data_IF_983284668502
#
_entry.id   IF_983284668502
#
_cell.length_a   1.000
_cell.length_b   1.000
_cell.length_c   1.000
_cell.angle_alpha   90.00
_cell.angle_beta   90.00
_cell.angle_gamma   90.00
#
_symmetry.space_group_name_H-M   'P 1'
#
loop_
_entity.id
_entity.type
_entity.pdbx_description
1 polymer ?
#
# COMPACT_ATOMS: atom_id res chain seq x y z
N UNK A 1 -27.12 -13.24 -19.74
CA UNK A 1 -27.90 -12.03 -19.70
C UNK A 1 -26.90 -10.98 -18.85
N UNK A 2 -26.04 -11.44 -17.73
CA UNK A 2 -25.49 -10.64 -16.66
C UNK A 2 -24.06 -10.07 -17.31
N UNK A 3 -23.57 -11.05 -18.59
CA UNK A 3 -22.32 -10.63 -18.72
C UNK A 3 -22.34 -9.39 -19.95
N UNK A 4 -23.04 -9.63 -20.92
CA UNK A 4 -23.99 -8.29 -22.08
C UNK A 4 -24.64 -6.94 -21.15
N UNK A 5 -25.27 -7.32 -20.08
CA UNK A 5 -25.36 -5.66 -19.69
C UNK A 5 -24.46 -5.06 -19.02
N UNK A 6 -22.60 -5.63 -18.71
CA UNK A 6 -21.51 -5.24 -18.48
C UNK A 6 -21.03 -4.49 -19.56
N UNK A 7 -20.71 -5.67 -20.83
CA UNK A 7 -20.52 -5.20 -22.40
C UNK A 7 -21.20 -3.94 -22.90
N UNK A 8 -22.15 -3.60 -22.72
CA UNK A 8 -23.13 -2.97 -22.68
C UNK A 8 -23.37 -1.56 -22.28
N UNK A 9 -22.91 -1.36 -20.91
CA UNK A 9 -22.87 -0.14 -20.12
C UNK A 9 -21.42 -0.16 -20.81
N UNK A 10 -20.42 -0.44 -21.05
CA UNK A 10 -18.91 -0.20 -20.88
C UNK A 10 -18.89 0.45 -22.46
N UNK A 11 -19.42 -0.39 -23.50
CA UNK A 11 -20.27 0.73 -24.50
C UNK A 11 -20.60 2.08 -24.80
N UNK A 12 -21.87 2.11 -23.78
CA UNK A 12 -22.33 3.36 -23.66
C UNK A 12 -21.74 4.32 -22.99
N UNK A 13 -20.68 3.81 -22.04
CA UNK A 13 -20.00 5.09 -21.32
C UNK A 13 -19.11 5.73 -22.51
N UNK A 14 -18.35 4.46 -23.51
CA UNK A 14 -17.10 5.29 -24.35
C UNK A 14 -18.06 5.92 -25.86
N UNK A 15 -19.64 6.01 -25.58
CA UNK A 15 -19.95 6.51 -26.18
C UNK A 15 -20.47 8.17 -25.54
N UNK A 16 -21.17 7.92 -24.21
CA UNK A 16 -21.64 8.87 -23.50
C UNK A 16 -20.65 9.74 -22.87
N UNK A 17 -19.42 9.52 -22.42
CA UNK A 17 -18.58 9.97 -21.48
C UNK A 17 -17.58 10.02 -21.96
N UNK A 18 -16.76 10.84 -21.51
CA UNK A 18 -15.20 11.54 -21.66
C UNK A 18 -14.00 10.57 -21.38
N UNK A 19 -13.57 10.21 -22.39
CA UNK A 19 -12.12 8.94 -22.22
C UNK A 19 -11.03 9.77 -21.78
N UNK A 20 -10.71 10.84 -22.23
CA UNK A 20 -10.03 11.43 -21.40
C UNK A 20 -10.65 12.60 -20.49
N UNK A 21 -9.11 13.04 -19.86
CA UNK A 21 -9.59 14.12 -18.59
C UNK A 21 -10.18 15.30 -18.70
N UNK A 22 -11.03 16.11 -18.41
CA UNK A 22 -11.14 17.53 -18.53
C UNK A 22 -10.90 18.12 -17.58
N UNK A 23 -10.66 19.52 -18.31
CA UNK A 23 -9.29 20.27 -17.20
C UNK A 23 -10.60 20.53 -16.37
N UNK A 24 -12.05 21.32 -16.68
CA UNK A 24 -12.70 21.70 -15.50
C UNK A 24 -13.66 20.79 -14.87
N UNK A 25 -13.89 19.44 -15.28
CA UNK A 25 -14.88 18.76 -14.73
C UNK A 25 -16.00 18.54 -15.58
N UNK A 26 -16.78 17.59 -15.45
CA UNK A 26 -18.21 17.15 -16.08
C UNK A 26 -19.16 18.12 -16.17
N UNK A 27 -19.19 19.21 -15.54
CA UNK A 27 -20.43 20.49 -15.68
C UNK A 27 -19.88 21.70 -16.09
N UNK A 28 -18.69 21.22 -15.78
CA UNK A 28 -17.67 23.35 -16.55
C UNK A 28 -17.08 23.28 -17.43
N UNK A 29 -16.83 22.12 -17.84
CA UNK A 29 -16.34 22.00 -19.30
C UNK A 29 -17.45 22.54 -20.79
N UNK A 30 -16.53 23.14 -21.75
CA UNK A 30 -17.22 23.59 -22.75
C UNK A 30 -17.52 22.36 -23.88
N UNK A 31 -18.76 22.75 -24.73
CA UNK A 31 -19.24 21.74 -25.45
C UNK A 31 -17.99 21.24 -26.54
N UNK A 32 -17.11 21.68 -26.76
CA UNK A 32 -16.08 21.86 -27.63
C UNK A 32 -14.86 20.98 -26.75
N UNK A 33 -14.77 21.24 -25.43
CA UNK A 33 -13.85 20.47 -24.96
C UNK A 33 -14.59 18.68 -24.33
N UNK A 34 -15.74 18.96 -24.19
CA UNK A 34 -16.25 17.63 -24.03
C UNK A 34 -16.41 16.56 -25.26
N UNK A 35 -16.53 16.91 -26.45
CA UNK A 35 -16.08 16.79 -27.49
C UNK A 35 -14.83 16.13 -28.44
N UNK A 36 -14.31 17.31 -27.35
CA UNK A 36 -12.76 16.53 -27.77
C UNK A 36 -11.85 15.63 -26.73
N UNK A 37 -12.52 15.51 -25.65
CA UNK A 37 -12.42 14.87 -24.72
C UNK A 37 -13.16 13.11 -24.86
N UNK A 38 -14.00 12.87 -25.90
CA UNK A 38 -14.46 11.70 -26.26
C UNK A 38 -13.37 10.53 -27.34
N UNK A 39 -13.40 9.62 -26.68
CA UNK A 39 -12.49 8.83 -27.30
C UNK A 39 -13.03 8.12 -28.46
N UNK A 40 -14.01 8.68 -29.07
CA UNK A 40 -14.12 8.33 -30.82
C UNK A 40 -13.89 9.67 -31.57
N UNK A 41 -13.90 10.67 -30.89
CA UNK A 41 -13.81 11.94 -31.94
C UNK A 41 -12.57 12.03 -32.19
N UNK A 42 -11.31 11.99 -30.92
CA UNK A 42 -10.27 12.50 -31.01
C UNK A 42 -9.13 10.84 -31.72
N UNK A 43 -9.45 10.18 -32.50
CA UNK A 43 -8.67 8.83 -32.39
C UNK A 43 -7.74 8.41 -31.64
N UNK A 44 -7.72 9.30 -30.37
CA UNK A 44 -7.05 9.10 -29.00
C UNK A 44 -6.33 7.12 -28.84
N UNK A 45 -5.33 6.68 -28.61
CA UNK A 45 -5.34 5.37 -28.19
C UNK A 45 -6.62 4.88 -27.65
N UNK A 46 -7.23 6.11 -26.52
CA UNK A 46 -8.25 5.57 -25.96
C UNK A 46 -9.43 4.64 -26.10
N UNK A 47 -9.80 4.62 -27.33
CA UNK A 47 -10.89 3.53 -28.51
C UNK A 47 -10.18 2.16 -28.16
N UNK A 48 -9.11 2.38 -27.78
CA UNK A 48 -8.37 0.34 -28.02
C UNK A 48 -8.62 0.12 -27.04
N UNK A 49 -8.56 0.72 -25.96
CA UNK A 49 -9.08 0.22 -24.53
C UNK A 49 -10.59 -0.69 -24.28
N UNK A 50 -11.28 -0.29 -25.15
CA UNK A 50 -12.60 -0.34 -25.73
C UNK A 50 -12.89 -1.95 -26.19
N UNK A 51 -11.88 -2.34 -27.19
CA UNK A 51 -12.11 -2.96 -27.84
C UNK A 51 -12.15 -4.25 -27.36
N UNK A 52 -11.21 -5.10 -26.31
CA UNK A 52 -11.65 -6.08 -25.61
C UNK A 52 -13.27 -6.29 -25.15
N UNK A 53 -13.51 -5.37 -25.10
CA UNK A 53 -15.48 -5.20 -24.43
C UNK A 53 -16.18 -6.07 -25.54
N UNK A 54 -15.66 -5.54 -26.78
CA UNK A 54 -16.07 -6.31 -27.70
C UNK A 54 -16.21 -7.68 -28.52
N UNK A 55 -14.77 -8.03 -27.81
CA UNK A 55 -13.51 -9.24 -28.15
C UNK A 55 -14.79 -10.39 -27.45
N UNK A 56 -14.83 -9.90 -25.69
CA UNK A 56 -15.29 -10.53 -25.02
C UNK A 56 -16.87 -10.97 -25.33
N UNK A 57 -17.64 -10.23 -25.64
CA UNK A 57 -19.36 -10.19 -26.56
C UNK A 57 -19.40 -10.94 -27.47
N UNK A 58 -18.21 -11.36 -28.27
CA UNK A 58 -17.76 -12.44 -29.44
C UNK A 58 -17.51 -13.17 -29.00
N UNK A 59 -16.56 -13.98 -27.70
CA UNK A 59 -16.15 -14.95 -27.72
C UNK A 59 -17.66 -16.00 -27.61
N UNK A 60 -18.99 -16.00 -26.59
CA UNK A 60 -19.57 -16.93 -26.66
C UNK A 60 -19.56 -18.10 -28.42
N UNK A 61 -19.89 -16.96 -29.14
CA UNK A 61 -19.45 -17.54 -30.86
C UNK A 61 -19.33 -18.48 -31.07
N UNK A 62 -17.73 -18.36 -30.60
CA UNK A 62 -17.32 -19.36 -30.59
C UNK A 62 -16.82 -21.16 -30.29
N UNK A 63 -18.24 -21.14 -29.61
CA UNK A 63 -18.65 -22.10 -28.70
C UNK A 63 -17.94 -22.94 -27.87
N UNK A 64 -16.47 -22.39 -27.92
CA UNK A 64 -15.52 -22.96 -26.60
C UNK A 64 -16.28 -23.75 -25.41
N UNK A 65 -16.03 -25.03 -25.06
CA UNK A 65 -15.67 -25.40 -23.48
C UNK A 65 -15.97 -24.21 -22.71
N UNK A 66 -16.83 -24.23 -21.77
CA UNK A 66 -17.39 -23.50 -20.44
C UNK A 66 -15.89 -22.71 -19.80
N UNK A 67 -14.85 -23.82 -19.43
CA UNK A 67 -14.05 -23.22 -18.77
C UNK A 67 -12.29 -22.77 -19.13
N UNK A 68 -12.68 -23.53 -20.50
CA UNK A 68 -11.54 -22.36 -21.75
C UNK A 68 -12.18 -21.40 -21.82
N UNK A 69 -13.29 -20.84 -22.21
CA UNK A 69 -14.00 -19.65 -22.27
C UNK A 69 -13.90 -18.35 -21.24
N UNK A 70 -13.96 -19.27 -20.23
CA UNK A 70 -14.00 -18.65 -18.84
C UNK A 70 -12.05 -17.85 -18.60
N UNK A 71 -11.26 -18.89 -18.85
CA UNK A 71 -10.09 -18.50 -18.96
C UNK A 71 -9.10 -17.41 -20.07
N UNK A 72 -9.88 -17.25 -21.39
CA UNK A 72 -9.45 -16.55 -22.32
C UNK A 72 -10.54 -15.37 -22.00
N UNK A 73 -11.59 -15.36 -21.41
CA UNK A 73 -12.41 -14.24 -20.94
C UNK A 73 -11.23 -13.54 -20.40
N UNK A 74 -11.03 -14.03 -18.36
CA UNK A 74 -10.00 -13.71 -17.62
C UNK A 74 -9.12 -13.28 -17.97
N UNK A 75 -8.07 -13.78 -19.16
CA UNK A 75 -7.06 -13.41 -19.44
C UNK A 75 -6.56 -12.46 -20.30
N UNK A 76 -7.92 -12.00 -21.18
CA UNK A 76 -8.50 -10.83 -22.41
C UNK A 76 -8.31 -9.90 -21.28
N UNK A 77 -9.53 -9.69 -20.31
CA UNK A 77 -9.61 -8.71 -19.15
C UNK A 77 -8.43 -8.28 -18.54
N UNK A 78 -7.67 -9.41 -18.12
CA UNK A 78 -6.20 -8.81 -17.28
C UNK A 78 -5.22 -8.53 -18.10
N UNK A 79 -5.36 -8.60 -19.00
CA UNK A 79 -4.46 -7.93 -20.45
C UNK A 79 -4.83 -6.93 -20.53
N UNK A 80 -5.85 -6.58 -20.89
CA UNK A 80 -7.16 -4.89 -20.88
C UNK A 80 -6.28 -4.35 -20.34
N UNK A 81 -6.45 -4.61 -18.57
CA UNK A 81 -6.03 -3.94 -17.76
C UNK A 81 -4.93 -3.17 -17.57
N UNK A 82 -3.75 -4.12 -17.93
CA UNK A 82 -2.95 -4.09 -17.96
C UNK A 82 -1.90 -3.38 -19.15
N UNK A 83 -3.08 -3.16 -20.82
CA UNK A 83 -2.43 -2.56 -21.79
C UNK A 83 -2.85 -0.98 -21.39
N UNK A 84 -4.15 -1.12 -20.20
CA UNK A 84 -4.99 0.05 -20.42
C UNK A 84 -3.66 1.19 -19.36
N UNK A 85 -3.26 0.70 -18.54
CA UNK A 85 -2.13 1.39 -17.71
C UNK A 85 -1.25 1.54 -18.17
N UNK A 86 -0.44 0.70 -18.66
CA UNK A 86 1.06 1.34 -19.56
C UNK A 86 0.69 2.03 -20.45
N UNK A 87 -0.24 1.64 -21.63
CA UNK A 87 -0.45 2.59 -22.20
C UNK A 87 -1.01 4.21 -22.35
N UNK A 88 -1.66 4.36 -20.67
CA UNK A 88 -1.74 5.94 -20.09
C UNK A 88 -0.93 6.56 -19.66
N UNK A 89 0.47 5.70 -18.84
CA UNK A 89 1.38 6.03 -18.35
C UNK A 89 2.52 6.56 -19.42
N UNK A 90 2.66 5.45 -20.41
CA UNK A 90 3.50 5.84 -21.75
C UNK A 90 3.33 6.73 -22.36
N UNK A 91 2.10 7.21 -22.63
CA UNK A 91 1.30 7.98 -23.57
C UNK A 91 1.13 8.68 -23.00
N UNK A 92 0.95 9.24 -21.49
CA UNK A 92 0.54 10.16 -20.78
C UNK A 92 -1.02 10.80 -21.37
N UNK A 93 -1.84 9.80 -21.26
CA UNK A 93 -3.04 10.02 -21.38
C UNK A 93 -3.61 10.01 -19.87
N UNK A 94 -4.56 11.23 -19.97
CA UNK A 94 -4.98 11.26 -18.84
C UNK A 94 -6.57 10.21 -18.89
N UNK A 95 -6.76 9.70 -17.74
CA UNK A 95 -8.38 8.95 -17.80
C UNK A 95 -9.31 9.73 -17.60
N UNK A 96 -10.59 9.93 -18.35
CA UNK A 96 -11.36 10.02 -18.05
C UNK A 96 -12.44 9.38 -17.32
N UNK A 97 -13.76 10.05 -17.23
CA UNK A 97 -14.95 9.36 -16.72
C UNK A 97 -15.06 7.85 -16.99
N UNK A 98 -15.54 7.49 -18.83
CA UNK A 98 -15.43 6.47 -19.53
C UNK A 98 -14.82 5.19 -19.26
N UNK A 99 -13.89 5.65 -18.32
CA UNK A 99 -12.47 4.97 -17.86
C UNK A 99 -13.10 3.71 -16.36
N UNK A 100 -13.45 4.99 -15.29
CA UNK A 100 -14.10 4.68 -14.48
C UNK A 100 -14.93 2.91 -14.58
N UNK A 101 -16.26 3.68 -15.78
CA UNK A 101 -17.08 2.35 -15.79
C UNK A 101 -16.86 1.32 -16.99
N UNK A 102 -15.99 1.67 -17.37
CA UNK A 102 -14.75 0.63 -18.12
C UNK A 102 -14.56 -0.38 -17.13
N UNK A 103 -13.29 0.08 -16.23
CA UNK A 103 -13.20 -0.79 -14.91
C UNK A 103 -13.80 -1.60 -14.28
N UNK A 104 -14.95 -0.53 -13.40
CA UNK A 104 -16.01 -1.43 -13.14
C UNK A 104 -16.29 -2.76 -14.19
N UNK A 105 -16.86 -2.05 -15.52
CA UNK A 105 -17.10 -3.27 -16.41
C UNK A 105 -16.22 -4.50 -16.66
N UNK A 106 -14.68 -4.41 -16.33
CA UNK A 106 -13.94 -5.23 -16.54
C UNK A 106 -13.84 -6.33 -14.71
N UNK A 107 -14.08 -5.73 -14.01
CA UNK A 107 -14.42 -6.25 -12.81
C UNK A 107 -15.37 -6.89 -12.34
N UNK A 108 -16.30 -6.97 -13.04
CA UNK A 108 -17.90 -7.60 -12.93
C UNK A 108 -17.30 -8.45 -14.51
N UNK A 109 -16.46 -8.63 -15.17
CA UNK A 109 -16.71 -10.04 -16.10
C UNK A 109 -15.77 -10.72 -15.40
N UNK A 110 -14.51 -10.26 -15.08
CA UNK A 110 -13.46 -10.96 -14.18
C UNK A 110 -14.36 -11.77 -13.12
N UNK A 111 -15.19 -10.63 -12.55
CA UNK A 111 -15.61 -11.53 -11.39
C UNK A 111 -16.79 -12.98 -11.81
N UNK A 112 -17.40 -12.38 -13.06
CA UNK A 112 -18.39 -13.92 -14.02
C UNK A 112 -17.65 -14.81 -14.05
N UNK A 113 -16.33 -14.63 -14.97
CA UNK A 113 -15.39 -15.67 -15.67
C UNK A 113 -14.83 -16.60 -14.15
N UNK A 114 -14.24 -15.77 -13.09
CA UNK A 114 -13.56 -16.34 -12.09
C UNK A 114 -14.98 -17.65 -11.29
N UNK A 115 -15.91 -16.93 -11.04
CA UNK A 115 -17.26 -17.42 -10.42
C UNK A 115 -17.16 -18.66 -11.55
N UNK A 116 -17.64 -18.59 -12.54
CA UNK A 116 -17.29 -20.03 -13.81
C UNK A 116 -16.38 -21.09 -13.28
N UNK A 117 -14.98 -20.24 -13.07
CA UNK A 117 -13.87 -21.34 -12.86
C UNK A 117 -13.92 -21.88 -11.22
N UNK A 118 -14.96 -21.09 -10.49
CA UNK A 118 -15.18 -22.33 -9.02
C UNK A 118 -14.29 -21.33 -8.39
N UNK A 119 -13.88 -20.69 -8.19
CA UNK A 119 -12.62 -20.01 -7.26
C UNK A 119 -13.61 -19.57 -6.21
N UNK A 120 -13.38 -19.37 -5.35
CA UNK A 120 -14.05 -18.94 -3.82
C UNK A 120 -15.67 -19.48 -3.76
N UNK A 121 -15.29 -21.21 -4.00
CA UNK A 121 -16.59 -21.71 -4.18
C UNK A 121 -17.93 -21.61 -5.52
N UNK A 122 -17.01 -20.26 -6.31
CA UNK A 122 -18.23 -19.61 -6.98
C UNK A 122 -19.10 -18.49 -6.39
N UNK A 123 -18.87 -18.12 -5.30
CA UNK A 123 -19.56 -17.08 -4.95
C UNK A 123 -18.99 -15.39 -5.57
N UNK A 124 -19.82 -14.87 -6.37
CA UNK A 124 -19.62 -13.58 -6.88
C UNK A 124 -19.05 -12.72 -5.93
N UNK A 125 -20.09 -12.31 -4.74
CA UNK A 125 -19.92 -10.90 -4.06
C UNK A 125 -18.44 -11.56 -3.29
N UNK A 126 -18.19 -12.74 -2.92
CA UNK A 126 -16.72 -12.65 -1.99
C UNK A 126 -15.82 -12.37 -3.55
N UNK A 127 -15.84 -12.92 -4.52
CA UNK A 127 -14.86 -12.58 -5.28
C UNK A 127 -14.91 -10.91 -6.16
N UNK A 128 -15.74 -10.57 -6.42
CA UNK A 128 -16.64 -8.69 -7.19
C UNK A 128 -15.86 -8.05 -5.71
N UNK A 129 -15.88 -8.10 -4.59
CA UNK A 129 -15.24 -7.64 -3.14
C UNK A 129 -13.41 -7.76 -2.72
N UNK A 130 -13.53 -8.62 -3.27
CA UNK A 130 -11.78 -9.18 -3.49
C UNK A 130 -10.89 -8.06 -4.40
N UNK A 131 -11.77 -8.70 -5.95
CA UNK A 131 -11.82 -7.85 -7.23
C UNK A 131 -11.64 -5.89 -7.27
N UNK A 132 -12.48 -5.98 -6.38
CA UNK A 132 -12.79 -4.17 -6.24
C UNK A 132 -11.27 -3.61 -5.05
N UNK A 133 -11.43 -4.21 -4.30
CA UNK A 133 -9.88 -3.90 -3.10
C UNK A 133 -9.15 -4.08 -3.83
N UNK A 134 -8.28 -5.15 -4.61
CA UNK A 134 -7.31 -5.46 -5.25
C UNK A 134 -6.83 -4.12 -6.57
N UNK A 135 -8.12 -4.07 -6.85
CA UNK A 135 -8.25 -3.15 -7.94
C UNK A 135 -8.34 -1.39 -7.38
N UNK A 136 -8.35 -1.08 -6.16
CA UNK A 136 -8.56 0.15 -5.54
C UNK A 136 -6.72 0.60 -5.02
N UNK A 137 -6.61 -0.32 -4.33
CA UNK A 137 -5.12 -1.15 -3.82
C UNK A 137 -4.34 -0.75 -5.08
N UNK A 138 -4.39 -1.04 -6.19
CA UNK A 138 -3.48 -0.97 -7.51
C UNK A 138 -3.82 0.56 -8.33
N UNK A 139 -4.75 0.80 -8.41
CA UNK A 139 -4.88 1.94 -8.80
C UNK A 139 -4.72 3.54 -7.93
N UNK A 140 -4.69 3.35 -6.74
CA UNK A 140 -4.44 4.34 -5.67
C UNK A 140 -2.49 4.45 -4.57
N UNK A 141 -1.95 2.91 -5.00
CA UNK A 141 -1.21 2.69 -4.30
C UNK A 141 0.14 2.40 -5.82
N UNK A 142 -0.06 1.06 -6.38
CA UNK A 142 0.79 0.84 -7.31
C UNK A 142 0.88 1.47 -8.40
N UNK A 143 -0.07 1.82 -9.06
CA UNK A 143 0.10 2.73 -10.07
C UNK A 143 0.59 3.76 -10.54
N UNK A 144 -0.01 5.31 -8.78
CA UNK A 144 1.06 6.05 -9.04
C UNK A 144 2.36 5.89 -8.45
N UNK A 145 2.87 5.12 -7.81
CA UNK A 145 4.03 4.35 -7.66
C UNK A 145 5.03 4.15 -8.75
N UNK A 146 4.32 3.11 -9.63
CA UNK A 146 4.96 3.04 -10.42
C UNK A 146 5.36 4.10 -11.84
N UNK A 147 4.15 4.72 -11.91
CA UNK A 147 4.25 5.96 -12.69
C UNK A 147 5.25 7.24 -12.20
N UNK A 148 5.58 7.16 -10.76
CA UNK A 148 6.60 8.16 -10.35
C UNK A 148 8.14 7.33 -10.84
N UNK A 149 8.41 5.80 -10.70
CA UNK A 149 9.37 4.77 -10.85
C UNK A 149 9.43 5.28 -12.38
N UNK A 150 8.53 5.25 -13.32
CA UNK A 150 9.14 5.46 -14.52
C UNK A 150 9.26 6.69 -15.31
N UNK A 151 8.74 8.06 -14.71
CA UNK A 151 8.89 9.35 -14.97
C UNK A 151 10.52 9.71 -14.76
N UNK A 152 11.39 8.79 -13.36
CA UNK A 152 12.48 9.06 -12.99
C UNK A 152 13.53 8.79 -14.48
N UNK A 153 13.17 7.92 -15.22
CA UNK A 153 13.97 7.70 -16.60
C UNK A 153 13.73 8.78 -17.70
N UNK A 154 12.95 9.74 -17.18
CA UNK A 154 12.43 10.55 -18.33
C UNK A 154 12.98 11.81 -18.10
N UNK A 155 13.65 12.72 -19.29
CA UNK A 155 14.33 13.87 -18.75
C UNK A 155 13.49 14.99 -19.99
N UNK A 156 11.81 15.62 -19.44
CA UNK A 156 10.62 16.08 -20.09
C UNK A 156 9.93 14.42 -21.13
N UNK A 157 10.36 14.72 -22.00
CA UNK A 157 9.86 13.76 -23.02
C UNK A 157 10.79 12.61 -23.42
N UNK A 158 11.76 13.24 -23.52
CA UNK A 158 13.19 12.10 -23.73
C UNK A 158 13.13 10.77 -22.89
N UNK A 159 13.77 9.73 -23.33
CA UNK A 159 14.50 8.66 -22.36
C UNK A 159 15.53 8.72 -22.06
N UNK A 160 16.08 9.17 -20.83
CA UNK A 160 16.91 9.14 -20.13
C UNK A 160 17.78 8.56 -18.92
N UNK A 161 18.04 7.21 -19.35
CA UNK A 161 18.22 6.72 -17.95
C UNK A 161 19.37 6.79 -17.16
N UNK A 162 20.84 7.31 -18.11
CA UNK A 162 21.77 7.88 -17.28
C UNK A 162 21.88 8.92 -16.29
N UNK A 163 20.53 9.67 -16.82
CA UNK A 163 20.29 11.02 -15.58
C UNK A 163 19.30 10.03 -14.01
N UNK A 164 18.61 9.03 -14.34
CA UNK A 164 19.25 8.37 -12.91
C UNK A 164 20.38 8.29 -12.46
N UNK A 165 21.42 7.64 -12.33
CA UNK A 165 22.75 7.25 -12.13
C UNK A 165 23.18 8.21 -12.29
N UNK A 166 23.55 9.64 -12.66
CA UNK A 166 24.08 10.48 -12.37
C UNK A 166 23.34 11.45 -10.91
N UNK A 167 21.62 11.43 -10.75
CA UNK A 167 21.00 11.52 -9.66
C UNK A 167 21.89 10.69 -8.68
N UNK A 168 21.60 9.48 -8.61
CA UNK A 168 22.20 8.68 -7.32
C UNK A 168 23.07 8.50 -6.84
N UNK A 169 24.63 9.22 -7.82
CA UNK A 169 25.81 9.14 -7.70
C UNK A 169 26.08 10.66 -6.89
N UNK A 170 25.21 11.99 -6.87
CA UNK A 170 25.28 13.19 -6.01
C UNK A 170 25.73 12.57 -4.59
N UNK A 171 26.53 13.48 -3.73
CA UNK A 171 26.82 13.50 -2.89
C UNK A 171 25.98 13.48 -1.65
N UNK A 172 24.91 14.78 -2.38
CA UNK A 172 23.58 14.88 -1.58
C UNK A 172 23.00 13.55 -1.27
N UNK A 173 22.48 12.99 -1.92
CA UNK A 173 21.84 11.62 -2.58
C UNK A 173 22.01 10.25 -1.80
N UNK A 174 23.46 10.50 -1.87
CA UNK A 174 24.03 9.76 -1.04
C UNK A 174 24.19 9.55 0.04
N UNK A 175 24.46 10.71 0.86
CA UNK A 175 24.31 11.15 2.37
C UNK A 175 22.81 10.62 2.83
N UNK A 176 21.81 11.23 2.00
CA UNK A 176 20.15 10.94 2.24
C UNK A 176 20.12 9.88 2.18
N UNK A 177 20.76 8.62 1.71
CA UNK A 177 20.17 7.27 1.13
C UNK A 177 20.73 6.52 2.76
N UNK A 178 22.29 7.17 3.07
CA UNK A 178 23.06 6.28 3.65
C UNK A 178 22.61 6.74 5.60
N UNK A 179 22.51 8.07 5.44
CA UNK A 179 21.23 8.57 6.78
C UNK A 179 20.34 7.45 6.98
N UNK A 180 19.34 7.72 5.68
CA UNK A 180 18.09 6.73 6.31
C UNK A 180 18.24 5.49 5.73
N UNK A 181 19.47 4.97 5.95
CA UNK A 181 19.47 3.73 5.96
C UNK A 181 20.12 3.07 7.31
N UNK A 182 20.75 3.92 7.96
CA UNK A 182 21.40 4.36 9.32
C UNK A 182 20.07 4.24 10.13
N UNK A 183 19.37 5.66 9.87
CA UNK A 183 18.09 5.72 10.99
C UNK A 183 17.45 4.32 10.98
N UNK A 184 17.14 3.90 9.81
CA UNK A 184 15.77 2.78 9.97
C UNK A 184 16.09 1.57 10.42
N UNK A 185 17.33 1.36 10.26
CA UNK A 185 18.21 0.27 10.92
C UNK A 185 18.70 0.13 12.25
N UNK A 186 19.01 1.42 13.19
CA UNK A 186 19.05 1.71 13.96
C UNK A 186 17.33 1.63 14.77
N UNK A 187 16.60 2.29 14.50
CA UNK A 187 15.30 2.48 14.43
C UNK A 187 14.14 0.58 14.63
N UNK A 188 14.89 -0.06 13.76
CA UNK A 188 14.53 -1.19 13.74
C UNK A 188 14.93 -2.11 14.28
N UNK A 189 16.63 -1.85 15.12
CA UNK A 189 16.87 -2.69 15.87
C UNK A 189 16.42 -2.62 17.20
N UNK A 190 16.27 -1.14 17.99
CA UNK A 190 16.03 -0.85 18.40
C UNK A 190 14.39 -0.86 19.40
N UNK A 191 13.31 -0.81 18.36
CA UNK A 191 12.06 -1.06 18.51
C UNK A 191 11.74 -2.21 19.22
N UNK A 192 12.46 -3.53 18.29
CA UNK A 192 12.47 -4.53 18.19
C UNK A 192 12.91 -5.00 19.55
N UNK A 193 13.87 -4.89 20.09
CA UNK A 193 14.37 -5.34 21.53
C UNK A 193 13.53 -4.65 22.44
N UNK A 194 12.76 -3.24 22.22
CA UNK A 194 11.72 -2.79 23.39
C UNK A 194 10.37 -3.82 23.02
N UNK A 195 10.22 -4.09 22.36
CA UNK A 195 9.38 -5.00 21.67
C UNK A 195 9.07 -6.32 22.57
N UNK A 196 10.36 -7.24 21.96
CA UNK A 196 10.73 -8.31 22.86
C UNK A 196 10.69 -8.01 24.04
N UNK A 197 11.22 -7.09 25.34
CA UNK A 197 11.02 -6.97 26.19
C UNK A 197 9.95 -6.83 27.19
N UNK A 198 8.90 -6.00 26.29
CA UNK A 198 7.64 -5.66 26.91
C UNK A 198 6.84 -7.50 26.56
N UNK A 199 7.13 -8.15 25.24
CA UNK A 199 6.71 -9.02 25.02
C UNK A 199 6.70 -10.65 26.01
N UNK A 200 7.94 -10.59 26.26
CA UNK A 200 8.49 -11.30 27.73
C UNK A 200 7.88 -10.69 28.93
N UNK A 201 7.78 -9.64 29.07
CA UNK A 201 7.51 -8.99 30.53
C UNK A 201 6.02 -9.52 30.89
N UNK A 202 5.36 -9.07 29.37
CA UNK A 202 3.89 -9.75 29.84
C UNK A 202 3.65 -11.34 29.73
N UNK A 203 4.10 -12.13 29.06
CA UNK A 203 4.24 -13.63 28.70
C UNK A 203 4.43 -14.12 29.81
N UNK A 204 5.55 -13.72 30.41
CA UNK A 204 6.87 -14.84 31.06
C UNK A 204 6.86 -13.82 32.51
N UNK A 205 6.70 -12.62 32.73
CA UNK A 205 7.11 -11.73 34.31
C UNK A 205 5.72 -12.19 34.71
N UNK A 206 5.08 -11.18 34.48
CA UNK A 206 3.99 -10.23 34.79
C UNK A 206 2.67 -10.81 35.06
N UNK A 207 2.36 -11.82 35.40
CA UNK A 207 0.49 -12.15 35.24
C UNK A 207 -0.22 -11.61 35.95
N UNK A 208 -0.15 -10.77 36.99
CA UNK A 208 -1.39 -9.96 37.59
C UNK A 208 -0.99 -8.50 36.70
N UNK A 209 0.33 -7.72 36.06
CA UNK A 209 -0.27 -6.46 35.78
C UNK A 209 0.43 -6.54 33.99
N UNK A 210 0.36 -7.71 33.73
CA UNK A 210 0.54 -8.18 32.17
C UNK A 210 -0.91 -7.18 31.12
N UNK A 211 -1.91 -7.31 31.70
CA UNK A 211 -3.01 -6.22 31.27
C UNK A 211 -2.48 -4.77 31.33
N UNK A 212 -1.75 -3.70 32.45
CA UNK A 212 -1.40 -3.22 32.14
C UNK A 212 0.10 -2.88 31.58
N UNK A 213 0.58 -3.81 31.01
CA UNK A 213 1.56 -3.17 30.30
C UNK A 213 1.04 -4.01 28.75
N UNK A 214 0.50 -4.56 28.21
CA UNK A 214 -0.19 -4.73 27.17
C UNK A 214 -1.22 -3.50 26.64
N UNK A 215 -1.85 -2.80 27.87
CA UNK A 215 -2.66 -1.33 27.45
C UNK A 215 -1.63 -0.79 26.61
N UNK A 216 0.08 -0.25 27.35
CA UNK A 216 0.81 0.41 27.47
C UNK A 216 1.63 0.10 26.36
N UNK A 217 1.80 -0.88 26.00
CA UNK A 217 2.08 -1.57 24.87
C UNK A 217 2.03 -0.85 23.47
N UNK A 218 0.10 -1.57 23.10
CA UNK A 218 -0.52 -0.61 22.02
C UNK A 218 -1.07 0.60 22.35
N UNK A 219 -0.63 1.45 22.86
CA UNK A 219 -1.66 2.75 23.40
C UNK A 219 -1.24 3.62 21.83
N UNK A 220 0.19 3.64 21.61
CA UNK A 220 0.95 4.36 20.63
C UNK A 220 0.22 4.23 19.07
N UNK A 221 -0.15 2.87 18.88
CA UNK A 221 -0.63 2.38 17.79
C UNK A 221 -1.97 2.63 17.28
N UNK A 222 -3.16 3.02 18.54
CA UNK A 222 -3.93 3.97 18.24
C UNK A 222 -3.63 5.16 18.00
N UNK A 223 -2.61 5.96 18.53
CA UNK A 223 -2.73 7.38 18.24
C UNK A 223 -1.95 7.72 16.92
N UNK A 224 -2.80 8.63 16.22
CA UNK A 224 -2.00 9.36 14.51
C UNK A 224 -0.46 9.13 15.04
N UNK A 225 0.42 8.71 13.92
CA UNK A 225 1.89 8.70 14.58
C UNK A 225 2.33 10.44 14.21
N UNK A 226 1.43 11.50 13.88
CA UNK A 226 1.75 13.04 13.76
C UNK A 226 1.37 13.65 15.57
N UNK A 227 0.44 13.09 15.96
CA UNK A 227 0.43 13.18 17.70
C UNK A 227 1.57 12.64 18.43
N UNK A 228 1.96 11.45 18.28
CA UNK A 228 3.14 10.72 18.83
C UNK A 228 4.23 12.37 18.49
N UNK A 229 4.57 12.36 17.47
CA UNK A 229 5.72 13.39 17.19
C UNK A 229 5.16 14.94 17.87
N UNK A 230 4.25 15.23 17.80
CA UNK A 230 3.93 16.17 18.43
C UNK A 230 3.72 16.14 20.11
N UNK A 231 3.57 15.57 20.39
CA UNK A 231 3.79 14.79 21.86
C UNK A 231 5.41 14.76 22.28
N UNK A 232 5.98 14.27 21.89
CA UNK A 232 7.37 13.89 21.58
C UNK A 232 8.11 15.45 21.58
N UNK A 233 7.73 16.30 21.15
CA UNK A 233 8.01 17.63 20.80
C UNK A 233 7.88 18.62 22.00
N UNK A 234 6.31 18.63 22.21
CA UNK A 234 6.09 19.12 23.69
C UNK A 234 6.78 19.20 24.85
N UNK A 235 6.91 17.68 25.04
CA UNK A 235 8.14 16.62 26.15
C UNK A 235 9.36 17.23 26.47
N UNK A 236 10.04 17.05 24.79
CA UNK A 236 11.28 17.21 24.87
C UNK A 236 12.21 18.34 23.77
N UNK A 237 10.86 18.70 23.55
CA UNK A 237 11.62 19.75 22.65
C UNK A 237 11.96 21.12 23.30
N UNK A 238 12.74 22.55 22.62
CA UNK A 238 13.92 23.48 23.20
C UNK A 238 12.79 23.90 24.61
N UNK A 239 11.89 24.16 24.09
CA UNK A 239 10.60 24.39 25.26
C UNK A 239 9.72 23.58 26.23
N UNK A 240 10.32 22.48 25.83
CA UNK A 240 9.53 21.28 26.19
C UNK A 240 9.54 20.93 28.02
N UNK A 241 8.85 20.27 28.83
CA UNK A 241 8.54 20.08 29.78
C UNK A 241 10.04 19.42 30.35
N UNK A 242 9.82 18.38 29.71
CA UNK A 242 11.29 17.86 30.20
C UNK A 242 13.09 18.55 30.18
N UNK A 243 12.80 18.99 29.19
CA UNK A 243 14.06 19.58 28.87
C UNK A 243 14.16 21.02 29.71
N UNK A 244 12.75 21.61 29.96
CA UNK A 244 13.31 22.83 30.93
C UNK A 244 13.55 22.14 32.63
N UNK A 245 12.80 21.17 32.83
CA UNK A 245 13.23 20.40 33.98
C UNK A 245 14.77 20.08 34.04
N UNK A 246 15.24 19.32 32.95
CA UNK A 246 16.70 19.13 32.84
C UNK A 246 17.99 20.48 33.09
N UNK A 247 17.40 21.56 32.66
CA UNK A 247 17.71 22.70 32.45
C UNK A 247 17.76 23.55 33.77
N UNK A 248 17.08 23.39 34.70
CA UNK A 248 16.75 24.52 35.80
C UNK A 248 17.55 23.02 36.88
N UNK A 249 17.29 21.86 36.65
CA UNK A 249 17.51 20.94 38.05
C UNK A 249 19.01 20.34 37.94
N UNK A 250 19.68 20.21 36.41
CA UNK A 250 20.75 19.70 36.08
C UNK A 250 21.22 20.65 35.59
N UNK A 251 21.66 21.81 34.94
CA UNK A 251 22.18 22.80 34.34
C UNK A 251 22.17 22.25 33.06
N UNK A 252 21.58 21.88 32.44
CA UNK A 252 21.84 20.97 31.05
C UNK A 252 20.98 22.35 29.76
N UNK A 253 22.01 22.50 28.92
CA UNK A 253 22.12 23.83 28.07
C UNK A 253 21.62 23.48 26.63
N UNK A 254 21.58 22.16 26.33
CA UNK A 254 21.55 21.60 24.95
C UNK A 254 20.40 21.74 24.29
N UNK A 255 19.15 22.67 24.59
CA UNK A 255 18.05 22.89 23.98
C UNK A 255 17.51 22.06 22.78
N UNK A 256 19.14 21.91 21.79
CA UNK A 256 18.30 21.54 20.54
C UNK A 256 18.76 19.81 20.30
N UNK A 257 18.81 19.20 21.72
CA UNK A 257 19.53 17.76 21.57
C UNK A 257 17.94 16.89 20.97
N UNK A 258 16.75 17.14 20.63
CA UNK A 258 15.96 16.19 20.79
C UNK A 258 15.90 16.77 18.65
N UNK A 259 16.52 17.53 17.89
CA UNK A 259 16.39 17.99 16.74
C UNK A 259 17.22 16.98 15.99
N UNK A 260 16.71 16.99 14.82
CA UNK A 260 17.33 15.90 14.03
C UNK A 260 17.38 14.13 14.30
N UNK A 261 18.56 13.29 13.66
CA UNK A 261 18.42 12.15 14.43
C UNK A 261 17.73 11.53 15.31
N UNK A 262 18.37 12.67 16.77
CA UNK A 262 17.57 11.69 18.46
C UNK A 262 15.96 11.78 17.88
N UNK A 263 15.37 12.82 17.32
CA UNK A 263 13.96 13.21 17.45
C UNK A 263 13.43 12.20 16.92
N UNK A 264 13.76 12.19 15.66
CA UNK A 264 13.13 10.72 14.36
C UNK A 264 13.33 9.47 15.40
N UNK A 265 14.21 9.74 15.44
CA UNK A 265 14.36 7.71 15.89
C UNK A 265 13.38 7.85 17.56
N UNK A 266 13.05 9.02 18.41
CA UNK A 266 12.88 8.71 19.12
C UNK A 266 11.24 8.48 18.89
N UNK A 267 10.62 9.57 18.40
CA UNK A 267 9.37 9.22 17.53
C UNK A 267 8.99 7.90 16.84
N UNK A 268 10.37 7.46 16.28
CA UNK A 268 9.49 6.96 15.36
C UNK A 268 10.09 5.17 16.33
N UNK A 269 10.55 5.10 17.08
CA UNK A 269 10.81 4.21 18.15
C UNK A 269 9.54 3.58 18.86
N UNK A 270 9.20 5.04 19.37
CA UNK A 270 7.81 5.19 20.03
C UNK A 270 6.73 4.30 19.23
N UNK A 271 6.28 4.62 17.98
CA UNK A 271 5.55 3.98 16.58
C UNK A 271 5.58 2.66 16.79
N UNK A 272 7.04 2.03 16.25
CA UNK A 272 7.10 0.51 15.69
C UNK A 272 7.25 -0.23 16.87
N UNK A 273 7.79 0.10 17.81
CA UNK A 273 7.97 -0.29 19.38
C UNK A 273 6.39 -1.30 19.61
N UNK A 274 5.13 -1.02 19.67
CA UNK A 274 4.51 -1.93 19.47
C UNK A 274 3.89 -2.39 18.50
N UNK A 275 4.33 -2.22 17.56
CA UNK A 275 4.13 -3.14 16.42
C UNK A 275 4.74 -4.67 16.51
N UNK A 276 6.12 -4.19 16.91
CA UNK A 276 7.04 -5.34 17.57
C UNK A 276 6.22 -5.91 18.57
N UNK A 277 6.06 -5.36 19.58
CA UNK A 277 5.51 -6.33 20.67
C UNK A 277 4.33 -7.14 20.42
N UNK A 278 3.35 -6.71 19.18
CA UNK A 278 1.87 -7.31 18.99
C UNK A 278 2.72 -8.43 18.05
N UNK A 279 3.81 -8.50 17.38
CA UNK A 279 4.35 -9.54 16.64
C UNK A 279 4.96 -10.87 17.80
N UNK A 280 6.21 -9.89 18.12
CA UNK A 280 6.53 -11.15 19.13
C UNK A 280 5.51 -11.46 20.61
N UNK A 281 4.31 -10.80 20.56
CA UNK A 281 3.85 -11.04 21.78
C UNK A 281 2.61 -12.67 21.18
N UNK A 282 2.16 -12.42 19.93
CA UNK A 282 1.90 -13.36 19.30
C UNK A 282 2.50 -14.80 18.88
N UNK A 283 4.29 -14.58 19.15
CA UNK A 283 5.18 -15.59 18.52
C UNK A 283 4.84 -16.32 19.88
N UNK A 284 5.59 -15.33 20.90
CA UNK A 284 5.90 -16.42 22.17
C UNK A 284 4.74 -16.87 22.46
N UNK A 285 3.46 -16.53 22.80
CA UNK A 285 2.17 -17.37 22.48
C UNK A 285 2.13 -18.64 21.76
N UNK A 286 2.35 -18.54 20.82
CA UNK A 286 2.45 -19.99 19.93
C UNK A 286 3.41 -21.13 20.37
N UNK A 287 4.23 -20.66 20.99
CA UNK A 287 5.33 -21.64 21.61
C UNK A 287 4.61 -22.51 23.19
N UNK A 288 3.99 -23.86 23.07
CA UNK A 288 3.22 -24.51 23.77
C UNK A 288 4.23 -24.27 25.33
N UNK A 289 3.34 -24.55 26.38
CA UNK A 289 4.26 -24.24 27.81
C UNK A 289 5.20 -25.66 28.05
N UNK A 290 4.54 -27.01 27.39
CA UNK A 290 4.92 -28.02 27.81
C UNK A 290 6.43 -28.10 26.94
N UNK A 291 6.65 -27.45 26.20
CA UNK A 291 8.10 -27.37 25.39
C UNK A 291 9.02 -27.00 26.44
N UNK A 292 8.71 -25.76 27.38
CA UNK A 292 9.71 -24.78 28.35
C UNK A 292 9.45 -26.12 29.74
N UNK A 293 8.70 -26.56 30.17
CA UNK A 293 8.50 -27.63 30.83
C UNK A 293 9.52 -29.00 30.55
N UNK A 294 9.34 -29.34 29.42
CA UNK A 294 10.70 -30.34 28.84
C UNK A 294 11.89 -30.34 29.35
N UNK A 295 12.11 -28.90 28.73
CA UNK A 295 13.33 -28.01 28.67
C UNK A 295 13.86 -28.08 30.15
N UNK A 296 13.38 -27.47 31.31
CA UNK A 296 13.87 -27.90 32.61
C UNK A 296 13.85 -28.63 33.09
N UNK A 297 13.02 -30.33 32.98
CA UNK A 297 12.87 -31.07 33.08
C UNK A 297 14.76 -31.99 32.99
N UNK A 298 14.95 -31.06 31.36
CA UNK A 298 16.51 -31.77 30.93
C UNK A 298 17.23 -30.94 31.60
N UNK A 299 17.21 -30.09 32.75
CA UNK A 299 17.99 -29.20 33.67
C UNK A 299 18.77 -28.30 32.52
N UNK A 300 18.12 -27.64 31.60
CA UNK A 300 18.00 -26.33 31.07
C UNK A 300 18.41 -25.68 31.86
N UNK A 301 18.95 -24.21 31.25
CA UNK A 301 18.64 -22.86 32.31
C UNK A 301 17.82 -22.08 31.33
N UNK A 302 17.05 -20.65 31.41
CA UNK A 302 16.54 -20.05 31.25
C UNK A 302 16.81 -19.32 30.18
N UNK A 303 18.56 -19.22 30.28
CA UNK A 303 18.49 -18.64 28.88
C UNK A 303 18.67 -19.56 27.57
N UNK A 304 19.28 -21.00 27.72
CA UNK A 304 19.31 -22.12 26.89
C UNK A 304 17.86 -22.63 27.10
N UNK A 305 16.83 -22.68 27.55
CA UNK A 305 15.50 -22.57 26.88
C UNK A 305 14.59 -21.79 26.07
N UNK A 306 15.42 -20.31 26.44
CA UNK A 306 15.01 -19.51 25.72
C UNK A 306 16.26 -19.62 24.35
N UNK A 307 16.91 -20.01 23.91
CA UNK A 307 17.58 -19.69 22.77
C UNK A 307 17.51 -21.13 21.96
N UNK A 308 17.38 -22.19 22.19
CA UNK A 308 17.13 -23.53 21.38
C UNK A 308 15.62 -23.66 21.65
#
# INVERSE_FOLDING_TARGET
HSAYFWIILSLLAFVLLPSNALDYGLFESTSDEYLDAMGWASFNLTWAWFLPVIVYGALPLFRLPQQTQAKTELFLTALSVLFMFISATVCKISMGYSVIVLLVGYTALATLSLAKLKVMQGDKFIIASLLCIILLIFFFIVYPTLAIFVSMFYDGDTFAPQQVMRILTQSYIVRVITNSLFLSGFVGIVSTVFGLAFALYTTRIARRTAFIGKIFSILPIVTPPFVVGLGVTLMLGRSGYVTEFLSTNFGFTNHNWLYGFNGIAIAQILAFAPISFMILDGALKSVHPSIEEASYTLRANRYQTFYN
#
